data_IF_159695512631
#
_entry.id   IF_159695512631
#
_cell.length_a   1.000
_cell.length_b   1.000
_cell.length_c   1.000
_cell.angle_alpha   90.00
_cell.angle_beta   90.00
_cell.angle_gamma   90.00
#
_symmetry.space_group_name_H-M   'P 1'
#
loop_
_entity.id
_entity.type
_entity.pdbx_description
1 polymer ?
#
# COMPACT_ATOMS: atom_id res chain seq x y z
N UNK A 1 -27.61 16.10 4.65
CA UNK A 1 -26.49 15.67 6.25
C UNK A 1 -25.50 16.40 6.29
N UNK A 2 -24.44 16.48 5.55
CA UNK A 2 -23.41 16.85 5.53
C UNK A 2 -23.00 18.73 4.85
N UNK A 3 -23.56 18.19 3.62
CA UNK A 3 -24.32 19.80 2.82
C UNK A 3 -25.00 20.60 3.23
N UNK A 4 -26.20 20.24 4.13
CA UNK A 4 -26.89 20.86 5.04
C UNK A 4 -26.33 21.38 6.04
N UNK A 5 -25.65 21.08 6.73
CA UNK A 5 -25.20 21.38 8.01
C UNK A 5 -23.92 22.75 7.87
N UNK A 6 -23.05 22.11 6.47
CA UNK A 6 -22.33 23.40 5.83
C UNK A 6 -23.70 24.45 5.19
N UNK A 7 -25.02 24.44 4.88
CA UNK A 7 -25.38 25.31 4.62
C UNK A 7 -26.51 25.97 5.64
N UNK A 8 -26.03 25.09 6.80
CA UNK A 8 -26.73 25.65 7.82
C UNK A 8 -25.60 26.65 8.68
N UNK A 9 -24.48 26.44 8.64
CA UNK A 9 -23.19 26.65 9.12
C UNK A 9 -22.81 26.76 10.39
N UNK A 10 -23.22 25.19 10.67
CA UNK A 10 -22.44 24.75 11.80
C UNK A 10 -21.24 24.11 11.14
N UNK A 11 -20.88 23.56 10.06
CA UNK A 11 -19.51 22.93 9.32
C UNK A 11 -18.85 24.03 8.24
N UNK A 12 -17.57 24.23 7.97
CA UNK A 12 -17.12 24.60 7.39
C UNK A 12 -16.43 23.48 6.31
N UNK A 13 -16.02 23.33 5.17
CA UNK A 13 -15.48 22.47 4.49
C UNK A 13 -14.57 23.20 3.98
N UNK A 14 -13.39 21.80 4.01
CA UNK A 14 -11.75 22.69 3.74
C UNK A 14 -11.61 21.56 2.25
N UNK A 15 -10.97 22.06 1.14
CA UNK A 15 -10.78 21.50 -0.09
C UNK A 15 -12.50 21.22 -0.99
N UNK A 16 -11.84 20.62 -2.75
CA UNK A 16 -12.99 20.60 -3.47
C UNK A 16 -12.56 19.36 -3.92
N UNK A 17 -13.43 18.27 -3.79
CA UNK A 17 -13.51 16.63 -4.50
C UNK A 17 -13.46 15.62 -3.14
N UNK A 18 -12.75 14.83 -4.16
CA UNK A 18 -12.17 13.63 -2.92
C UNK A 18 -10.91 14.01 -1.68
N UNK A 19 -11.45 13.94 -0.56
CA UNK A 19 -10.58 14.69 0.18
C UNK A 19 -11.34 15.68 0.81
N UNK A 20 -11.89 16.28 0.71
CA UNK A 20 -12.60 17.45 1.19
C UNK A 20 -13.16 16.98 3.03
N UNK A 21 -12.14 18.09 3.82
CA UNK A 21 -12.40 17.86 5.11
C UNK A 21 -13.54 18.82 5.61
N UNK A 22 -13.98 18.37 7.24
CA UNK A 22 -15.31 19.52 7.26
C UNK A 22 -14.57 19.88 8.87
N UNK A 23 -15.05 20.66 9.43
CA UNK A 23 -14.59 20.95 10.65
C UNK A 23 -15.22 21.89 11.41
N UNK A 24 -15.77 22.02 12.74
CA UNK A 24 -17.22 22.93 13.28
C UNK A 24 -16.34 24.29 13.19
N UNK A 25 -17.50 25.24 12.92
CA UNK A 25 -17.77 26.07 12.46
C UNK A 25 -17.55 26.89 14.17
N UNK A 26 -16.29 27.64 14.24
CA UNK A 26 -16.11 28.18 15.96
C UNK A 26 -16.53 29.81 15.81
N UNK A 27 -16.71 30.40 14.71
CA UNK A 27 -17.30 31.70 14.33
C UNK A 27 -19.24 31.64 14.65
N UNK A 28 -19.80 30.80 14.92
CA UNK A 28 -21.13 30.93 14.56
C UNK A 28 -21.35 30.58 16.77
N UNK A 29 -21.90 31.91 16.56
CA UNK A 29 -22.04 32.31 18.09
C UNK A 29 -23.15 31.64 18.24
N UNK A 30 -23.01 30.47 18.55
CA UNK A 30 -24.32 29.55 19.53
C UNK A 30 -24.01 30.47 20.88
N UNK A 31 -24.59 31.06 21.40
CA UNK A 31 -25.41 31.11 22.96
C UNK A 31 -26.47 29.86 23.43
N UNK A 32 -25.50 28.96 23.41
CA UNK A 32 -25.76 28.06 24.50
C UNK A 32 -24.84 27.27 25.31
N UNK A 33 -24.69 27.85 26.84
CA UNK A 33 -24.58 27.20 27.85
C UNK A 33 -23.30 25.90 27.96
N UNK A 34 -22.73 26.56 28.39
CA UNK A 34 -21.60 25.39 29.65
C UNK A 34 -21.32 23.88 29.13
N UNK A 35 -20.26 23.50 28.38
CA UNK A 35 -19.61 22.40 28.31
C UNK A 35 -17.97 22.57 27.72
N UNK A 36 -17.45 22.45 29.00
CA UNK A 36 -16.24 22.75 29.34
C UNK A 36 -15.57 21.07 28.88
N UNK A 37 -15.47 20.94 27.66
CA UNK A 37 -14.73 20.12 27.16
C UNK A 37 -13.47 20.19 26.46
N UNK A 38 -12.25 20.97 27.82
CA UNK A 38 -10.66 19.98 27.18
C UNK A 38 -10.30 18.96 26.43
N UNK A 39 -11.40 18.98 24.66
CA UNK A 39 -10.31 18.43 24.07
C UNK A 39 -9.11 18.45 23.54
N UNK A 40 -7.82 18.62 24.49
CA UNK A 40 -6.68 18.26 24.08
C UNK A 40 -6.22 18.32 22.70
N UNK A 41 -5.11 19.14 22.24
CA UNK A 41 -4.55 19.20 20.90
C UNK A 41 -3.67 17.72 21.05
N UNK A 42 -4.74 16.70 20.64
CA UNK A 42 -3.93 15.85 20.08
C UNK A 42 -3.51 16.21 18.70
N UNK A 43 -2.66 16.27 18.31
CA UNK A 43 -1.85 16.03 16.82
C UNK A 43 -2.11 14.58 15.89
N UNK A 44 -3.29 14.51 15.82
CA UNK A 44 -3.46 13.57 14.71
C UNK A 44 -3.02 13.53 13.75
N UNK A 45 -1.89 13.05 13.73
CA UNK A 45 -1.01 12.66 12.63
C UNK A 45 -1.72 11.85 11.99
N UNK A 46 -2.42 12.29 10.92
CA UNK A 46 -3.25 11.29 9.95
C UNK A 46 -2.62 10.26 9.57
N UNK A 47 -2.55 9.33 10.45
CA UNK A 47 -2.23 7.76 9.19
C UNK A 47 -2.42 7.71 8.38
N UNK A 48 -2.23 7.93 6.77
CA UNK A 48 -1.97 7.58 5.91
C UNK A 48 -2.54 5.99 5.83
N UNK A 49 -3.32 4.79 7.07
CA UNK A 49 -3.58 3.87 6.64
C UNK A 49 -4.80 3.93 5.52
N UNK A 50 -3.55 3.37 4.33
CA UNK A 50 -3.84 3.06 3.17
C UNK A 50 -4.73 1.69 3.22
N UNK A 51 -5.98 2.39 3.56
CA UNK A 51 -6.64 0.54 3.98
C UNK A 51 -6.97 0.08 2.66
N UNK A 52 -5.81 -0.65 1.87
CA UNK A 52 -5.43 -1.93 1.34
C UNK A 52 -6.53 -2.85 1.61
N UNK A 53 -7.49 -3.39 2.05
CA UNK A 53 -8.09 -4.70 2.06
C UNK A 53 -7.57 -5.88 1.33
N UNK A 54 -6.59 -6.64 1.58
CA UNK A 54 -6.45 -7.73 1.22
C UNK A 54 -5.93 -8.76 2.02
N UNK A 55 -6.88 -9.05 3.05
CA UNK A 55 -6.66 -10.78 3.65
C UNK A 55 -5.95 -11.48 3.11
N UNK A 56 -4.68 -11.92 3.61
CA UNK A 56 -4.15 -12.95 3.79
C UNK A 56 -3.67 -13.26 4.68
N UNK A 57 -4.19 -14.23 5.43
CA UNK A 57 -3.43 -15.12 6.89
C UNK A 57 -1.94 -15.66 6.86
N UNK A 58 -1.28 -15.03 7.27
CA UNK A 58 0.34 -15.93 7.66
C UNK A 58 0.74 -15.29 9.24
N UNK A 59 0.50 -16.03 10.05
CA UNK A 59 1.08 -16.21 11.36
C UNK A 59 1.37 -15.33 11.85
N UNK A 60 0.55 -14.71 13.09
CA UNK A 60 0.80 -14.60 14.35
C UNK A 60 2.34 -14.52 15.20
N UNK A 61 3.47 -13.95 14.66
CA UNK A 61 4.56 -13.69 14.87
C UNK A 61 4.82 -12.32 15.50
N UNK A 62 4.57 -11.83 16.34
CA UNK A 62 5.29 -10.78 16.97
C UNK A 62 6.10 -9.36 16.16
N UNK A 63 5.18 -8.87 15.59
CA UNK A 63 5.86 -8.05 14.15
C UNK A 63 6.53 -6.59 14.74
N UNK A 64 7.72 -7.14 15.33
CA UNK A 64 8.72 -5.64 14.77
C UNK A 64 8.19 -5.30 13.41
N UNK A 65 8.09 -3.95 13.26
CA UNK A 65 7.54 -3.51 12.27
C UNK A 65 9.33 -3.08 11.78
N UNK A 66 9.48 -3.68 10.97
CA UNK A 66 10.77 -4.01 10.51
C UNK A 66 10.87 -3.13 9.09
N UNK A 67 11.46 -2.26 9.13
CA UNK A 67 11.44 -0.88 7.82
C UNK A 67 11.75 -1.38 6.71
N UNK A 68 11.06 -1.34 5.99
CA UNK A 68 11.20 -2.40 4.25
C UNK A 68 12.35 -1.58 4.03
N UNK A 69 13.13 -1.75 3.73
CA UNK A 69 14.18 -1.13 2.73
C UNK A 69 13.68 -0.82 1.20
N UNK A 70 14.08 0.51 0.64
CA UNK A 70 13.22 1.03 -0.24
C UNK A 70 14.33 0.63 -1.00
N UNK A 71 14.14 -0.42 -2.11
CA UNK A 71 15.19 -1.10 -3.19
C UNK A 71 14.72 0.08 -4.78
N UNK A 72 15.73 0.78 -5.23
CA UNK A 72 15.32 0.89 -6.40
C UNK A 72 15.35 -0.25 -7.37
N UNK A 73 14.80 0.29 -9.00
CA UNK A 73 14.14 -0.72 -9.68
C UNK A 73 15.58 -1.99 -10.31
N UNK A 74 16.22 -0.97 -10.66
CA UNK A 74 17.74 -1.82 -11.01
C UNK A 74 18.39 -2.35 -9.69
N UNK A 75 18.39 -2.18 -9.24
CA UNK A 75 18.65 -3.00 -7.86
C UNK A 75 17.88 -4.25 -7.26
N UNK A 76 16.28 -4.06 -7.12
CA UNK A 76 15.87 -5.02 -7.00
C UNK A 76 15.95 -6.35 -8.30
N UNK A 77 15.80 -5.91 -9.84
CA UNK A 77 16.02 -6.82 -10.67
C UNK A 77 17.43 -7.50 -10.53
N UNK A 78 18.88 -7.05 -10.18
CA UNK A 78 19.81 -7.58 -9.67
C UNK A 78 19.65 -8.86 -8.51
N UNK A 79 18.79 -8.55 -7.65
CA UNK A 79 18.48 -9.46 -6.49
C UNK A 79 17.88 -10.62 -6.72
N UNK A 80 16.95 -9.99 -7.59
CA UNK A 80 16.04 -11.56 -8.55
C UNK A 80 16.79 -12.27 -9.00
N UNK A 81 17.42 -11.63 -10.16
CA UNK A 81 18.64 -12.32 -11.24
C UNK A 81 19.61 -12.85 -10.31
N UNK A 82 19.89 -12.53 -9.08
CA UNK A 82 20.89 -13.41 -8.09
C UNK A 82 19.94 -14.50 -7.45
N UNK A 83 18.96 -14.11 -6.95
CA UNK A 83 17.70 -15.76 -6.80
C UNK A 83 17.68 -16.67 -7.31
N UNK A 84 17.09 -16.11 -9.26
CA UNK A 84 16.65 -17.38 -10.09
C UNK A 84 17.93 -17.91 -10.66
N UNK A 85 18.98 -18.18 -10.24
CA UNK A 85 19.98 -18.37 -11.30
C UNK A 85 19.67 -20.25 -11.43
N UNK A 86 18.50 -21.05 -10.62
CA UNK A 86 17.80 -21.58 -11.21
C UNK A 86 16.72 -21.63 -11.53
N UNK A 87 15.67 -22.39 -11.67
CA UNK A 87 14.07 -22.52 -11.88
C UNK A 87 13.51 -22.40 -10.83
N UNK A 88 12.96 -20.59 -10.10
CA UNK A 88 11.90 -20.58 -9.70
C UNK A 88 11.03 -20.31 -9.88
N UNK A 89 9.98 -20.55 -8.64
CA UNK A 89 8.00 -19.71 -8.37
C UNK A 89 7.98 -18.50 -8.01
N UNK A 90 7.02 -17.71 -8.34
CA UNK A 90 6.93 -16.46 -7.84
C UNK A 90 7.18 -16.25 -6.12
N UNK A 91 6.55 -17.73 -5.48
CA UNK A 91 6.61 -18.04 -4.30
C UNK A 91 7.79 -17.75 -3.61
N UNK A 92 8.96 -18.59 -4.36
CA UNK A 92 10.15 -18.29 -3.57
C UNK A 92 10.72 -17.07 -3.93
N UNK A 93 10.78 -16.78 -5.22
CA UNK A 93 11.34 -15.47 -5.03
C UNK A 93 11.02 -14.74 -4.24
N UNK A 94 9.74 -14.61 -3.68
CA UNK A 94 8.89 -13.62 -2.59
C UNK A 94 9.20 -13.99 -1.22
N UNK A 95 9.33 -15.65 -0.86
CA UNK A 95 9.80 -15.51 -0.05
C UNK A 95 11.64 -14.94 0.45
N UNK A 96 12.45 -15.55 -0.65
CA UNK A 96 14.21 -14.79 -0.31
C UNK A 96 13.80 -12.98 -0.66
N UNK A 97 13.19 -12.59 -1.53
CA UNK A 97 13.55 -11.13 -1.04
C UNK A 97 12.52 -10.17 -0.59
N UNK A 98 11.56 -11.31 0.81
CA UNK A 98 10.76 -10.67 1.70
C UNK A 98 9.62 -9.75 1.16
N UNK A 99 9.04 -10.36 -0.34
CA UNK A 99 8.48 -8.93 -0.92
C UNK A 99 6.98 -9.64 -1.44
N UNK A 100 5.91 -9.02 -1.80
CA UNK A 100 4.74 -10.08 -1.56
C UNK A 100 4.43 -10.60 -3.31
N UNK A 101 3.77 -11.37 -3.24
CA UNK A 101 3.94 -12.49 -4.04
C UNK A 101 3.06 -11.82 -5.91
N UNK A 102 1.89 -10.85 -5.10
CA UNK A 102 0.74 -9.96 -5.94
C UNK A 102 1.80 -8.94 -6.79
N UNK A 103 2.82 -8.15 -6.08
CA UNK A 103 3.65 -7.34 -6.53
C UNK A 103 4.91 -7.75 -7.48
N UNK A 104 5.14 -8.90 -7.20
CA UNK A 104 6.35 -9.41 -8.22
C UNK A 104 6.06 -10.13 -9.23
N UNK A 105 4.56 -10.21 -9.25
CA UNK A 105 3.70 -11.11 -10.75
C UNK A 105 2.50 -10.00 -11.51
N UNK A 106 2.30 -8.94 -10.76
CA UNK A 106 1.80 -8.07 -11.62
C UNK A 106 2.50 -6.92 -12.46
N UNK A 107 4.04 -6.74 -11.55
CA UNK A 107 4.29 -5.51 -11.78
C UNK A 107 6.01 -5.91 -12.72
N UNK A 108 6.50 -6.66 -11.62
CA UNK A 108 8.32 -6.67 -11.73
C UNK A 108 8.36 -7.92 -12.56
N UNK A 109 7.82 -9.41 -12.23
CA UNK A 109 8.10 -10.60 -13.44
C UNK A 109 7.64 -10.42 -14.86
N UNK A 110 6.67 -9.67 -15.02
CA UNK A 110 6.54 -9.27 -16.48
C UNK A 110 7.63 -8.14 -17.26
N UNK A 111 7.76 -7.03 -16.48
CA UNK A 111 8.53 -6.43 -16.72
C UNK A 111 10.19 -6.59 -16.93
N UNK A 112 10.62 -7.67 -16.11
CA UNK A 112 11.63 -8.68 -16.55
C UNK A 112 11.95 -9.65 -17.41
N UNK A 113 10.78 -10.61 -17.73
CA UNK A 113 10.70 -10.80 -19.15
C UNK A 113 10.92 -10.22 -20.75
N UNK A 114 10.26 -9.07 -20.29
CA UNK A 114 9.74 -8.14 -21.44
C UNK A 114 11.34 -7.59 -21.84
N UNK A 115 12.27 -7.20 -20.93
CA UNK A 115 13.16 -6.81 -20.87
C UNK A 115 14.35 -8.02 -20.96
N UNK A 116 14.18 -9.00 -20.82
CA UNK A 116 14.69 -9.97 -21.77
C UNK A 116 15.71 -10.50 -20.38
N UNK A 117 15.63 -10.29 -18.98
CA UNK A 117 16.72 -10.85 -18.21
C UNK A 117 15.86 -12.04 -17.42
N UNK A 118 14.57 -12.62 -17.61
CA UNK A 118 14.18 -14.02 -17.23
C UNK A 118 13.41 -14.45 -18.48
N UNK A 119 13.21 -16.04 -18.04
CA UNK A 119 13.15 -16.73 -18.90
C UNK A 119 11.95 -17.23 -18.51
N UNK A 120 10.59 -17.49 -19.35
CA UNK A 120 9.34 -19.07 -18.68
C UNK A 120 9.47 -20.13 -18.82
N UNK A 121 9.66 -20.95 -17.68
CA UNK A 121 9.40 -22.26 -18.14
C UNK A 121 8.54 -22.66 -19.27
N UNK A 122 7.17 -22.41 -18.74
CA UNK A 122 5.71 -22.64 -19.59
C UNK A 122 5.67 -21.26 -20.72
N UNK A 123 5.20 -21.58 -21.55
CA UNK A 123 4.97 -20.79 -23.04
C UNK A 123 3.61 -19.93 -22.09
N UNK A 124 2.37 -20.47 -21.63
CA UNK A 124 1.69 -19.75 -21.23
C UNK A 124 1.82 -18.85 -19.79
N UNK A 125 1.54 -17.14 -20.08
CA UNK A 125 1.84 -16.60 -18.94
C UNK A 125 0.97 -17.02 -17.64
N UNK A 126 -0.42 -17.96 -17.54
CA UNK A 126 -0.86 -17.96 -16.28
C UNK A 126 -0.77 -19.52 -16.08
N UNK A 127 0.43 -20.28 -16.33
CA UNK A 127 0.41 -21.77 -16.08
C UNK A 127 0.75 -21.71 -14.12
N UNK A 128 0.06 -22.33 -13.86
CA UNK A 128 -0.18 -22.69 -12.30
C UNK A 128 1.03 -23.55 -11.89
N UNK A 129 2.07 -23.82 -12.57
CA UNK A 129 3.39 -24.29 -11.93
C UNK A 129 4.48 -23.89 -12.81
N UNK A 130 4.20 -22.35 -13.31
CA UNK A 130 5.08 -21.27 -13.78
C UNK A 130 6.63 -20.93 -13.08
N UNK A 131 7.48 -21.18 -13.69
CA UNK A 131 8.73 -20.68 -12.88
C UNK A 131 9.39 -19.99 -14.04
N UNK A 132 10.49 -19.25 -13.04
CA UNK A 132 10.99 -18.17 -14.14
C UNK A 132 12.89 -18.50 -13.44
N UNK A 133 13.94 -18.15 -14.62
CA UNK A 133 14.86 -18.08 -14.20
C UNK A 133 15.93 -17.18 -15.11
N UNK A 134 17.14 -16.49 -14.60
CA UNK A 134 17.90 -15.89 -15.17
C UNK A 134 17.89 -16.39 -16.81
N UNK A 135 18.11 -15.45 -17.75
CA UNK A 135 18.29 -15.33 -19.41
C UNK A 135 19.45 -14.99 -19.60
N UNK A 136 20.47 -15.47 -19.93
CA UNK A 136 21.91 -14.96 -20.34
C UNK A 136 22.46 -14.19 -21.49
#
# INVERSE_FOLDING_TARGET
MLKELCSEGYLVSDGIGRGTTYHLNKDSNLNSSDGNLNSSDENLNSSDENLNSSNDDYLKTNTQKTIKKKYSQKELFGIIQNSTQTWKSVEEIALEIRRSTQYLKGEIIPVMVNKGLLEREHAMPNHPAQRYKRKF
#
